data_IF_979567438817
#
_entry.id   IF_979567438817
#
_cell.length_a   1.000
_cell.length_b   1.000
_cell.length_c   1.000
_cell.angle_alpha   90.00
_cell.angle_beta   90.00
_cell.angle_gamma   90.00
#
_symmetry.space_group_name_H-M   'P 1'
#
loop_
_entity.id
_entity.type
_entity.pdbx_description
1 polymer ?
#
# COMPACT_ATOMS: atom_id res chain seq x y z
N UNK A 1 -15.54 -4.25 -3.32
CA UNK A 1 -14.48 -4.51 -2.68
C UNK A 1 -14.42 -6.57 -2.57
N UNK A 2 -13.07 -6.69 -2.76
CA UNK A 2 -12.87 -7.98 -2.95
C UNK A 2 -11.89 -8.12 -1.72
N UNK A 3 -11.87 -9.41 -1.04
CA UNK A 3 -10.89 -10.25 -0.07
C UNK A 3 -10.30 -11.58 -0.47
N UNK A 4 -9.41 -11.91 -0.57
CA UNK A 4 -9.04 -12.83 -0.57
C UNK A 4 -7.93 -13.62 0.54
N UNK A 5 -8.56 -14.40 1.11
CA UNK A 5 -7.72 -15.40 1.89
C UNK A 5 -7.36 -16.67 1.11
N UNK A 6 -5.91 -17.38 1.44
CA UNK A 6 -4.86 -18.35 1.02
C UNK A 6 -4.60 -19.24 1.92
N UNK A 7 -4.69 -20.36 1.80
CA UNK A 7 -4.46 -21.89 2.50
C UNK A 7 -3.04 -20.93 3.01
N UNK A 8 -2.52 -21.63 4.35
CA UNK A 8 -1.47 -20.92 5.21
C UNK A 8 -1.39 -22.30 6.21
N UNK A 9 -0.65 -23.09 6.52
CA UNK A 9 -0.35 -24.18 7.27
C UNK A 9 -0.05 -23.85 8.53
N UNK A 10 0.66 -22.35 8.60
CA UNK A 10 1.35 -21.90 9.75
C UNK A 10 0.55 -21.45 10.45
N UNK A 11 -1.06 -20.84 9.87
CA UNK A 11 -2.03 -20.26 10.25
C UNK A 11 -3.02 -21.20 11.65
N UNK A 12 -3.43 -20.36 12.67
CA UNK A 12 -4.48 -21.77 13.28
C UNK A 12 -5.78 -21.88 12.53
N UNK A 13 -6.07 -21.43 11.88
CA UNK A 13 -7.30 -21.38 10.78
C UNK A 13 -6.95 -22.12 9.67
N UNK A 14 -5.92 -22.20 9.39
CA UNK A 14 -5.28 -23.17 7.94
C UNK A 14 -5.23 -21.85 6.99
N UNK A 15 -5.77 -20.82 7.12
CA UNK A 15 -5.85 -19.67 6.01
C UNK A 15 -5.22 -18.68 6.40
N UNK A 16 -4.90 -17.75 5.47
CA UNK A 16 -4.20 -16.32 5.97
C UNK A 16 -5.14 -15.18 5.20
N UNK A 17 -5.95 -14.21 5.45
CA UNK A 17 -5.97 -13.16 4.73
C UNK A 17 -5.14 -11.78 4.35
N UNK A 18 -5.46 -11.94 2.71
CA UNK A 18 -4.26 -10.75 2.00
C UNK A 18 -4.45 -9.66 2.47
N UNK A 19 -3.51 -8.68 2.54
CA UNK A 19 -3.74 -7.44 2.48
C UNK A 19 -3.93 -7.11 0.98
N UNK A 20 -4.72 -5.61 1.66
CA UNK A 20 -5.03 -4.84 -0.14
C UNK A 20 -3.83 -4.53 -1.08
N UNK A 21 -2.75 -4.41 -0.53
CA UNK A 21 -1.74 -4.20 -1.03
C UNK A 21 -0.96 -5.64 -1.48
N UNK A 22 -1.26 -6.73 -0.81
CA UNK A 22 -0.54 -7.81 -1.62
C UNK A 22 -1.87 -8.44 -2.75
N UNK A 23 -2.95 -8.27 -2.52
CA UNK A 23 -4.21 -8.62 -3.56
C UNK A 23 -4.04 -7.39 -4.77
N UNK A 24 -3.74 -6.33 -4.57
CA UNK A 24 -3.22 -5.27 -5.74
C UNK A 24 -2.06 -5.85 -6.08
N UNK A 25 -1.00 -5.88 -5.98
CA UNK A 25 0.27 -6.22 -5.94
C UNK A 25 0.15 -7.26 -7.10
N UNK A 26 -0.18 -8.38 -6.93
CA UNK A 26 -0.86 -9.73 -7.25
C UNK A 26 -0.97 -9.88 -8.71
N UNK A 27 -2.79 -8.68 -8.58
CA UNK A 27 -3.54 -8.75 -9.60
C UNK A 27 -2.57 -7.43 -10.75
N UNK A 28 -2.22 -6.78 -10.65
CA UNK A 28 -1.49 -5.93 -11.21
C UNK A 28 -0.36 -6.78 -11.84
N UNK A 29 0.42 -7.21 -11.06
CA UNK A 29 1.32 -8.11 -11.80
C UNK A 29 0.78 -9.37 -13.09
N UNK A 30 -0.36 -10.03 -12.58
CA UNK A 30 -0.86 -10.94 -13.30
C UNK A 30 -1.53 -10.27 -14.40
N UNK A 31 -2.34 -9.04 -14.76
CA UNK A 31 -2.59 -8.48 -15.51
C UNK A 31 -1.60 -7.71 -16.77
N UNK A 32 -0.20 -7.31 -16.14
CA UNK A 32 0.29 -7.09 -16.88
C UNK A 32 1.24 -7.77 -17.90
N UNK A 33 1.97 -9.41 -16.89
CA UNK A 33 2.44 -10.04 -17.01
C UNK A 33 1.21 -11.10 -18.25
N UNK A 34 0.20 -10.94 -18.41
CA UNK A 34 -0.47 -11.01 -19.64
C UNK A 34 -0.70 -9.60 -21.00
N UNK A 35 0.12 -8.80 -20.78
CA UNK A 35 0.00 -7.84 -21.81
C UNK A 35 -1.13 -6.80 -21.80
N UNK A 36 -1.89 -6.70 -20.72
CA UNK A 36 -2.45 -5.51 -20.23
C UNK A 36 -1.96 -3.94 -21.01
N UNK A 37 -2.69 -3.51 -21.51
CA UNK A 37 -2.20 -1.98 -22.49
C UNK A 37 -3.17 -1.25 -21.24
N UNK A 38 -2.37 0.26 -21.00
CA UNK A 38 -2.64 1.27 -20.87
C UNK A 38 -1.86 1.41 -19.25
N UNK A 39 -2.46 2.31 -18.15
CA UNK A 39 -1.59 2.44 -17.16
C UNK A 39 -1.94 1.26 -15.76
N UNK A 40 -1.00 1.37 -14.76
CA UNK A 40 -1.64 1.13 -13.29
C UNK A 40 -1.31 2.65 -12.36
N UNK A 41 -2.66 1.97 -11.70
CA UNK A 41 -3.32 2.96 -10.74
C UNK A 41 -2.98 3.02 -9.15
N UNK A 42 -2.82 3.13 -8.11
CA UNK A 42 -3.23 3.26 -7.00
C UNK A 42 -2.85 4.44 -5.85
N UNK A 43 -3.45 4.46 -4.83
CA UNK A 43 -3.57 5.69 -3.95
C UNK A 43 -2.47 5.86 -3.14
N UNK A 44 -1.85 6.56 -2.95
CA UNK A 44 -0.45 7.83 -2.40
C UNK A 44 -0.23 6.55 -1.05
N UNK A 45 -1.51 6.12 -0.72
CA UNK A 45 -1.72 5.53 1.05
C UNK A 45 -0.84 4.11 0.86
N UNK A 46 -1.34 3.46 -0.51
CA UNK A 46 -1.39 2.32 -0.90
C UNK A 46 0.52 1.54 -1.52
N UNK A 47 0.67 0.62 -0.84
CA UNK A 47 2.73 0.22 -1.77
C UNK A 47 2.62 0.47 -2.62
N UNK A 48 3.40 0.86 -2.63
CA UNK A 48 4.47 1.56 -3.82
C UNK A 48 5.16 0.33 -4.59
N UNK A 49 5.16 -1.06 -4.30
CA UNK A 49 5.70 -2.36 -4.70
C UNK A 49 4.00 -2.11 -6.54
N UNK A 50 3.25 -1.04 -6.75
CA UNK A 50 3.14 -1.77 -8.15
C UNK A 50 3.19 -0.67 -9.15
N UNK A 51 4.12 0.07 -8.68
CA UNK A 51 4.76 1.21 -9.67
C UNK A 51 5.90 0.74 -9.97
N UNK A 52 6.85 -0.57 -8.80
CA UNK A 52 7.78 -1.31 -9.27
C UNK A 52 7.59 -2.48 -10.32
N UNK A 53 6.67 -2.53 -10.17
CA UNK A 53 5.75 -3.56 -11.16
C UNK A 53 5.10 -2.95 -12.48
N UNK A 54 4.89 -1.52 -12.64
CA UNK A 54 4.79 -0.94 -13.95
C UNK A 54 6.02 -0.74 -14.69
N UNK A 55 6.96 -0.48 -13.96
CA UNK A 55 8.38 -0.14 -14.22
C UNK A 55 8.76 -1.20 -14.92
N UNK A 56 8.74 -2.64 -14.56
CA UNK A 56 9.57 -3.58 -14.47
C UNK A 56 8.72 -4.46 -16.41
N UNK A 57 7.47 -3.98 -16.46
CA UNK A 57 6.61 -4.31 -17.52
C UNK A 57 6.07 -3.04 -18.53
N UNK A 58 7.50 -2.21 -18.43
CA UNK A 58 7.27 -0.68 -19.30
C UNK A 58 5.55 -0.22 -19.48
N UNK A 59 5.00 -0.27 -18.35
CA UNK A 59 3.77 0.37 -18.09
C UNK A 59 4.26 1.89 -17.52
N UNK A 60 3.03 3.03 -17.73
CA UNK A 60 3.01 3.67 -16.60
C UNK A 60 2.23 3.56 -15.61
N UNK A 61 2.81 4.42 -14.87
CA UNK A 61 1.93 4.11 -13.41
C UNK A 61 2.19 5.95 -12.81
N UNK A 62 0.44 5.63 -12.00
CA UNK A 62 -0.33 7.08 -11.74
C UNK A 62 -0.67 6.81 -10.25
N UNK A 63 0.37 7.77 -9.46
CA UNK A 63 -0.71 7.87 -7.86
C UNK A 63 -1.18 8.68 -7.65
N UNK A 64 -2.19 8.28 -6.78
CA UNK A 64 -3.51 9.34 -6.89
C UNK A 64 -4.15 9.73 -5.49
N UNK A 65 -4.29 10.69 -5.38
CA UNK A 65 -4.99 10.44 -4.00
C UNK A 65 -6.24 9.41 -3.30
N UNK A 66 -6.51 9.45 -2.60
CA UNK A 66 -7.23 8.41 -1.81
C UNK A 66 -8.90 8.57 -2.12
N UNK A 67 -9.53 7.38 -2.35
CA UNK A 67 -10.75 7.33 -2.55
C UNK A 67 -11.02 7.22 -4.66
N UNK A 68 -11.87 6.11 -4.79
CA UNK A 68 -11.88 5.48 -5.60
C UNK A 68 -12.03 6.32 -7.11
N UNK A 69 -12.95 7.47 -6.77
CA UNK A 69 -12.98 8.40 -7.79
C UNK A 69 -11.66 9.49 -8.84
N UNK A 70 -10.94 9.04 -7.46
CA UNK A 70 -9.11 9.65 -8.00
C UNK A 70 -8.79 8.21 -9.11
N UNK A 71 -8.11 6.91 -8.81
CA UNK A 71 -8.08 5.98 -9.19
C UNK A 71 -8.86 6.29 -10.59
N UNK A 72 -10.01 5.72 -10.81
CA UNK A 72 -10.87 6.11 -11.93
C UNK A 72 -10.80 6.53 -12.87
N UNK A 73 -9.64 7.44 -12.52
CA UNK A 73 -9.79 9.04 -13.64
C UNK A 73 -8.12 9.32 -13.79
N UNK A 74 -7.58 8.18 -13.12
CA UNK A 74 -6.12 7.98 -14.09
C UNK A 74 -6.10 7.80 -15.54
N UNK A 75 -5.10 8.67 -15.86
CA UNK A 75 -4.80 8.53 -17.53
C UNK A 75 -4.41 7.33 -18.53
N UNK A 76 -4.98 6.87 -19.00
CA UNK A 76 -4.94 5.45 -19.66
C UNK A 76 -5.43 4.35 -18.70
N UNK A 77 -6.01 3.88 -17.57
CA UNK A 77 -5.98 3.34 -16.80
C UNK A 77 -6.55 1.56 -17.36
N UNK A 78 -5.44 0.90 -16.97
CA UNK A 78 -6.06 -0.66 -17.40
C UNK A 78 -6.33 -1.11 -16.24
N UNK A 79 -5.51 -1.19 -14.79
CA UNK A 79 -5.85 -1.24 -13.48
C UNK A 79 -5.46 -1.01 -12.38
N UNK A 80 -6.13 -0.18 -11.62
CA UNK A 80 -6.00 0.53 -10.09
C UNK A 80 -6.66 -0.23 -8.88
N UNK A 81 -5.67 0.25 -8.17
CA UNK A 81 -6.50 -0.36 -6.91
C UNK A 81 -6.35 0.44 -5.48
N UNK A 82 -7.25 0.38 -4.17
CA UNK A 82 -7.00 1.56 -2.98
C UNK A 82 -6.41 -0.04 -1.71
N UNK A 83 -5.79 0.56 -1.05
CA UNK A 83 -4.90 -0.44 0.25
C UNK A 83 -6.24 -1.51 0.53
N UNK A 84 -7.55 -0.89 0.71
CA UNK A 84 -8.90 -0.64 1.58
C UNK A 84 -9.74 -1.83 0.52
N UNK A 85 -9.04 -2.77 0.11
CA UNK A 85 -9.31 -4.04 -0.46
C UNK A 85 -10.54 -3.51 -1.57
N UNK A 86 -10.02 -2.50 -2.34
CA UNK A 86 -10.70 -1.88 -3.75
C UNK A 86 -10.35 -2.11 -5.21
N UNK A 87 -10.40 -3.08 -5.72
CA UNK A 87 -10.02 -3.20 -7.17
C UNK A 87 -10.44 -3.09 -8.22
N UNK A 88 -9.99 -2.09 -9.46
CA UNK A 88 -10.85 -2.17 -10.87
C UNK A 88 -9.84 -2.80 -11.71
N UNK A 89 -9.99 -4.52 -12.11
CA UNK A 89 -9.57 -4.92 -13.25
C UNK A 89 -10.03 -4.72 -14.71
N UNK A 90 -10.91 -3.74 -14.34
CA UNK A 90 -11.51 -3.68 -16.21
C UNK A 90 -12.10 -2.78 -16.16
N UNK A 91 -11.11 -1.31 -16.37
CA UNK A 91 -11.86 -0.11 -16.13
C UNK A 91 -12.64 0.57 -17.54
N UNK A 92 -12.51 -0.43 -18.41
CA UNK A 92 -13.38 -0.71 -19.55
C UNK A 92 -15.02 -0.58 -19.37
N UNK A 93 -15.16 -1.44 -18.78
CA UNK A 93 -16.34 -1.65 -18.38
C UNK A 93 -17.18 -1.40 -17.10
N UNK A 94 -16.20 -1.13 -16.03
CA UNK A 94 -16.06 -0.43 -14.85
C UNK A 94 -15.41 0.29 -13.78
N UNK A 95 -15.39 1.49 -14.02
CA UNK A 95 -14.86 2.74 -13.42
C UNK A 95 -14.59 2.83 -12.15
N UNK A 96 -14.63 2.27 -11.30
CA UNK A 96 -14.68 1.81 -9.56
C UNK A 96 -14.44 0.63 -9.60
N UNK A 97 -14.27 0.32 -7.98
CA UNK A 97 -14.21 -1.22 -7.30
C UNK A 97 -15.48 -1.89 -8.12
N UNK A 98 -15.11 -3.07 -8.61
CA UNK A 98 -15.60 -4.61 -8.90
C UNK A 98 -14.63 -5.59 -7.97
N UNK A 99 -15.67 -5.73 -7.55
CA UNK A 99 -15.95 -7.12 -6.72
C UNK A 99 -15.95 -8.35 -7.62
N UNK A 100 -16.65 -8.30 -8.34
CA UNK A 100 -16.94 -9.64 -8.84
C UNK A 100 -15.97 -10.16 -9.87
N UNK A 101 -15.55 -8.72 -11.09
CA UNK A 101 -14.33 -9.09 -11.90
C UNK A 101 -13.26 -9.39 -11.34
N UNK A 102 -12.88 -8.60 -10.08
CA UNK A 102 -11.80 -8.77 -9.23
C UNK A 102 -11.35 -9.93 -9.01
N UNK A 103 -13.00 -11.14 -8.71
CA UNK A 103 -13.07 -12.29 -7.80
C UNK A 103 -12.91 -13.42 -9.33
N UNK A 104 -12.70 -13.04 -10.81
CA UNK A 104 -12.76 -13.61 -11.68
C UNK A 104 -11.35 -13.56 -11.95
N UNK A 105 -10.71 -12.63 -12.10
CA UNK A 105 -9.38 -12.33 -12.34
C UNK A 105 -8.56 -12.90 -10.97
N UNK A 106 -8.37 -12.92 -9.90
CA UNK A 106 -8.55 -13.86 -8.60
C UNK A 106 -8.24 -14.92 -8.99
N UNK A 107 -9.42 -15.59 -9.38
CA UNK A 107 -9.59 -17.14 -9.19
C UNK A 107 -8.41 -17.51 -10.77
N UNK A 108 -8.75 -16.44 -11.82
CA UNK A 108 -7.45 -16.82 -12.99
C UNK A 108 -6.45 -16.68 -12.73
N UNK A 109 -5.81 -15.98 -11.35
CA UNK A 109 -4.72 -15.93 -11.31
C UNK A 109 -3.79 -17.31 -10.09
N UNK A 110 -5.04 -17.60 -9.20
CA UNK A 110 -4.38 -18.91 -8.82
C UNK A 110 -4.27 -20.69 -9.54
N UNK A 111 -5.52 -20.46 -10.23
CA UNK A 111 -5.59 -21.09 -11.50
C UNK A 111 -3.99 -21.60 -12.34
N UNK A 112 -3.91 -20.26 -12.30
CA UNK A 112 -2.59 -19.99 -13.88
C UNK A 112 -1.35 -20.38 -12.70
N UNK A 113 -1.07 -20.02 -11.46
CA UNK A 113 -0.17 -20.33 -10.28
C UNK A 113 -0.60 -22.00 -10.25
N UNK A 114 -1.28 -22.68 -9.94
CA UNK A 114 -1.17 -23.90 -9.79
C UNK A 114 -1.26 -24.88 -10.66
N UNK A 115 -1.44 -24.58 -12.01
CA UNK A 115 -1.20 -24.77 -12.95
C UNK A 115 0.61 -25.03 -13.25
N UNK A 116 0.92 -23.91 -13.00
CA UNK A 116 2.39 -23.73 -12.67
C UNK A 116 3.10 -24.89 -11.30
N UNK A 117 2.71 -25.79 -10.15
CA UNK A 117 2.91 -26.04 -9.10
C UNK A 117 3.19 -24.82 -8.20
N UNK A 118 2.76 -23.51 -8.22
CA UNK A 118 3.07 -22.67 -7.48
C UNK A 118 1.97 -22.39 -6.56
N UNK A 119 1.84 -21.39 -6.03
CA UNK A 119 1.19 -20.82 -4.29
C UNK A 119 0.83 -19.60 -4.71
N UNK A 120 0.48 -18.75 -3.91
CA UNK A 120 -0.07 -17.31 -4.33
C UNK A 120 1.00 -16.62 -3.38
N UNK A 121 1.64 -17.71 -2.43
CA UNK A 121 2.84 -17.00 -1.39
C UNK A 121 4.49 -17.30 -2.25
N UNK A 122 4.46 -18.51 -2.95
CA UNK A 122 5.86 -18.63 -3.98
C UNK A 122 5.65 -17.11 -4.89
N UNK A 123 4.19 -16.56 -5.44
CA UNK A 123 4.21 -15.15 -6.19
C UNK A 123 4.61 -13.98 -5.73
N UNK A 124 3.73 -14.37 -4.46
CA UNK A 124 4.59 -13.40 -3.02
C UNK A 124 6.33 -12.99 -3.03
N UNK A 125 6.53 -14.10 -2.79
CA UNK A 125 7.53 -14.29 -2.63
C UNK A 125 8.82 -13.68 -3.93
N UNK A 126 8.35 -14.30 -4.98
CA UNK A 126 9.01 -14.18 -6.22
C UNK A 126 8.60 -12.16 -6.46
N UNK A 127 8.28 -11.48 -6.07
CA UNK A 127 7.65 -10.03 -6.61
C UNK A 127 8.75 -9.61 -5.50
N UNK A 128 9.07 -10.09 -4.04
CA UNK A 128 9.90 -9.76 -2.75
C UNK A 128 11.17 -9.21 -3.41
N UNK A 129 11.52 -11.03 -4.05
CA UNK A 129 12.59 -11.02 -4.99
C UNK A 129 12.94 -10.11 -6.01
N UNK A 130 12.26 -9.74 -6.86
CA UNK A 130 12.40 -8.48 -7.74
C UNK A 130 12.44 -7.29 -7.52
N UNK A 131 11.97 -6.91 -6.10
CA UNK A 131 11.47 -5.45 -6.47
C UNK A 131 11.54 -4.96 -4.83
N UNK A 132 12.38 -5.81 -4.08
CA UNK A 132 12.08 -5.69 -2.95
C UNK A 132 10.73 -6.66 -1.63
N UNK A 133 11.54 -6.18 -0.34
CA UNK A 133 9.70 -7.17 0.00
C UNK A 133 9.00 -5.64 0.95
N UNK A 134 8.09 -5.47 -0.01
CA UNK A 134 7.23 -4.24 0.55
C UNK A 134 6.12 -4.87 1.59
N UNK A 135 6.24 -4.19 3.01
CA UNK A 135 5.05 -4.48 3.99
C UNK A 135 4.40 -3.20 4.13
N UNK A 136 3.25 -3.53 4.57
CA UNK A 136 2.73 -2.07 5.09
C UNK A 136 1.76 -2.70 6.24
N UNK A 137 1.51 -1.42 6.71
CA UNK A 137 0.63 -1.90 8.09
C UNK A 137 0.11 -0.17 8.55
N UNK A 138 -1.46 -0.59 9.00
CA UNK A 138 -1.85 0.58 9.39
C UNK A 138 -1.80 1.30 10.70
N UNK A 139 -1.81 2.32 10.92
CA UNK A 139 -1.86 2.49 12.58
C UNK A 139 -3.08 3.80 12.90
N UNK A 140 -4.14 3.42 13.54
CA UNK A 140 -4.95 4.09 13.94
C UNK A 140 -5.22 4.92 14.92
N UNK A 141 -5.17 5.91 15.31
CA UNK A 141 -5.91 6.76 16.32
C UNK A 141 -7.05 6.79 16.60
N UNK A 142 -8.00 6.15 17.48
CA UNK A 142 -9.58 7.16 17.31
C UNK A 142 -9.26 7.16 18.90
N UNK A 143 -10.47 8.94 18.72
CA UNK A 143 -10.14 9.71 19.82
C UNK A 143 -11.39 10.28 19.83
N UNK A 144 -11.92 10.69 20.73
CA UNK A 144 -13.54 11.33 22.03
C UNK A 144 -13.71 12.65 20.96
N UNK A 145 -12.54 13.13 20.83
CA UNK A 145 -12.86 14.57 20.38
C UNK A 145 -11.88 14.67 18.91
N UNK A 146 -12.26 15.44 17.92
CA UNK A 146 -12.10 15.80 17.06
C UNK A 146 -10.47 16.37 17.38
N UNK A 147 -10.58 17.56 17.71
CA UNK A 147 -9.60 18.77 18.28
C UNK A 147 -8.17 17.90 18.45
N UNK A 148 -8.32 16.62 19.36
CA UNK A 148 -7.42 16.40 19.04
C UNK A 148 -6.29 15.78 17.92
N UNK A 149 -6.95 15.40 17.36
CA UNK A 149 -6.49 14.78 15.85
C UNK A 149 -6.09 15.96 15.34
N UNK A 150 -6.86 17.14 15.12
CA UNK A 150 -5.89 18.34 14.83
C UNK A 150 -4.39 18.84 15.68
N UNK A 151 -4.99 19.09 16.71
CA UNK A 151 -3.39 19.24 17.99
C UNK A 151 -2.60 17.93 17.13
N UNK A 152 -2.53 17.38 17.54
CA UNK A 152 -1.72 15.95 16.34
C UNK A 152 -0.81 16.20 15.76
N UNK A 153 -1.80 16.19 14.85
CA UNK A 153 -1.48 16.81 12.59
C UNK A 153 -0.93 18.14 13.23
N UNK A 154 -0.93 19.42 13.90
CA UNK A 154 -0.34 20.80 14.47
C UNK A 154 0.91 20.23 14.48
N UNK A 155 0.98 19.36 15.69
CA UNK A 155 2.59 18.92 16.11
C UNK A 155 3.45 18.42 15.08
N UNK A 156 3.24 17.57 14.57
CA UNK A 156 3.73 16.84 13.63
C UNK A 156 4.39 17.68 13.04
N UNK A 157 3.35 18.92 11.95
CA UNK A 157 3.78 19.74 11.12
C UNK A 157 4.77 21.08 11.72
N UNK A 158 5.06 20.93 13.02
CA UNK A 158 5.83 22.02 13.71
C UNK A 158 6.87 21.36 13.91
N UNK A 159 6.62 20.31 14.78
CA UNK A 159 7.83 19.46 14.85
C UNK A 159 8.26 18.05 14.33
N UNK A 160 8.45 18.36 13.08
CA UNK A 160 8.25 16.71 12.35
C UNK A 160 9.76 15.89 12.56
N UNK A 161 9.71 14.51 12.86
CA UNK A 161 11.00 13.82 13.27
C UNK A 161 12.06 14.11 12.37
N UNK A 162 13.25 14.32 12.89
CA UNK A 162 14.46 14.43 12.49
C UNK A 162 15.16 12.61 11.97
N UNK A 163 14.47 12.04 12.98
CA UNK A 163 14.66 10.36 12.73
C UNK A 163 13.51 9.49 12.97
N UNK A 164 13.55 8.14 12.07
CA UNK A 164 12.18 7.75 12.27
C UNK A 164 12.85 6.18 11.72
N UNK A 165 12.20 5.30 13.38
CA UNK A 165 13.33 3.71 13.38
C UNK A 165 14.67 3.86 13.29
N UNK A 166 15.18 4.52 13.56
CA UNK A 166 16.57 4.60 13.21
C UNK A 166 17.29 5.21 12.09
N UNK A 167 16.21 5.69 11.11
CA UNK A 167 16.36 6.21 10.39
C UNK A 167 16.59 7.77 9.63
N UNK A 168 17.53 8.74 9.20
CA UNK A 168 17.40 9.78 9.32
C UNK A 168 16.02 10.19 8.45
N UNK A 169 15.05 10.71 8.28
CA UNK A 169 14.02 11.10 7.58
C UNK A 169 14.28 12.74 6.75
N UNK A 170 14.08 12.37 5.47
CA UNK A 170 14.83 13.12 4.17
C UNK A 170 13.85 13.49 3.47
N UNK A 171 12.88 13.33 3.86
CA UNK A 171 11.65 14.38 3.13
C UNK A 171 10.41 14.40 4.20
N UNK A 172 9.92 15.52 4.71
CA UNK A 172 8.61 15.83 4.71
C UNK A 172 7.85 16.61 4.25
N UNK A 173 6.47 16.24 4.02
CA UNK A 173 5.72 17.14 2.62
C UNK A 173 4.17 17.42 3.17
N UNK A 174 3.80 18.39 3.47
CA UNK A 174 2.34 18.97 3.93
C UNK A 174 1.73 18.74 2.71
N UNK A 175 0.93 17.47 2.77
CA UNK A 175 0.28 17.49 1.63
C UNK A 175 -1.26 18.24 1.01
N UNK A 176 -1.19 19.20 1.89
CA UNK A 176 -2.63 20.34 1.80
C UNK A 176 -2.20 21.40 1.12
N UNK A 177 -0.86 21.50 0.57
CA UNK A 177 0.35 22.25 -0.30
C UNK A 177 -0.22 21.66 -1.73
N UNK A 178 -0.41 20.19 -1.44
CA UNK A 178 0.17 19.42 -2.87
C UNK A 178 1.08 18.60 -2.76
N UNK A 179 0.85 17.75 -3.72
CA UNK A 179 2.17 16.68 -3.21
C UNK A 179 2.64 16.09 -4.99
N UNK A 180 3.56 16.60 -5.36
CA UNK A 180 4.09 15.98 -7.47
C UNK A 180 3.06 15.79 -7.93
N UNK A 181 2.62 16.60 -8.16
CA UNK A 181 1.13 16.49 -9.32
C UNK A 181 -0.22 16.62 -8.71
N UNK A 182 -0.33 15.98 -7.37
CA UNK A 182 -1.45 15.77 -6.86
C UNK A 182 -2.11 17.31 -6.28
N UNK A 183 -3.13 17.39 -6.30
CA UNK A 183 -4.14 17.99 -5.52
C UNK A 183 -3.87 18.14 -4.05
N UNK A 184 -4.21 19.66 -3.01
CA UNK A 184 -3.86 19.42 -2.07
C UNK A 184 -5.19 18.41 -1.40
N UNK A 185 -5.05 17.94 -0.48
CA UNK A 185 -5.55 17.15 0.87
C UNK A 185 -4.90 16.86 1.74
N UNK A 186 -5.68 17.25 2.96
CA UNK A 186 -5.13 17.35 4.68
C UNK A 186 -4.40 16.03 5.51
N UNK A 187 -2.97 16.16 5.18
CA UNK A 187 -2.09 14.69 5.44
C UNK A 187 -0.92 15.23 5.40
N UNK A 188 -0.12 14.56 5.81
CA UNK A 188 1.66 14.50 6.13
C UNK A 188 2.18 13.45 6.00
N UNK A 189 3.15 13.47 5.03
CA UNK A 189 4.38 12.41 4.05
C UNK A 189 5.54 12.76 4.81
N UNK A 190 5.93 11.28 5.69
CA UNK A 190 7.46 11.28 5.92
C UNK A 190 8.19 9.99 5.31
N UNK A 191 9.22 10.46 4.53
CA UNK A 191 10.05 9.54 3.87
C UNK A 191 11.43 9.55 4.80
N UNK A 192 12.29 8.53 5.05
CA UNK A 192 13.38 8.37 5.70
C UNK A 192 14.53 7.33 4.37
N UNK A 193 15.76 7.46 4.64
CA UNK A 193 16.44 7.44 4.02
C UNK A 193 16.57 5.86 3.70
N UNK A 194 16.04 5.18 4.55
CA UNK A 194 16.32 3.54 4.26
C UNK A 194 14.93 3.45 3.32
N UNK A 195 14.10 4.49 3.04
CA UNK A 195 12.94 4.12 2.07
C UNK A 195 11.57 4.01 2.75
N UNK A 196 11.30 3.88 4.04
CA UNK A 196 10.20 4.09 4.91
C UNK A 196 9.14 4.84 4.92
N UNK A 197 8.42 4.90 4.82
CA UNK A 197 7.44 5.92 4.24
C UNK A 197 6.17 5.94 6.07
N UNK A 198 6.17 6.74 6.21
CA UNK A 198 4.30 6.91 6.71
C UNK A 198 3.47 8.74 6.24
N UNK A 199 2.38 7.91 5.93
CA UNK A 199 1.28 8.80 5.68
C UNK A 199 0.22 9.23 6.76
N UNK A 200 0.02 10.42 7.58
CA UNK A 200 -0.52 10.24 8.98
C UNK A 200 -1.66 11.54 7.73
N UNK A 201 -3.03 11.25 8.10
CA UNK A 201 -4.34 11.48 6.92
C UNK A 201 -5.32 11.65 8.23
N UNK A 202 -6.30 12.69 8.60
CA UNK A 202 -7.41 12.65 9.48
C UNK A 202 -8.40 11.79 8.43
N UNK A 203 -8.90 11.29 9.14
CA UNK A 203 -10.60 10.75 8.58
C UNK A 203 -11.52 11.85 8.44
N UNK A 204 -11.87 11.96 7.00
CA UNK A 204 -12.89 13.07 6.46
C UNK A 204 -14.50 13.19 7.48
N UNK A 205 -14.88 11.81 8.34
CA UNK A 205 -16.08 11.12 8.31
C UNK A 205 -16.10 10.61 10.02
N UNK A 206 -15.09 10.69 10.45
CA UNK A 206 -14.80 9.74 11.89
C UNK A 206 -13.89 10.32 12.33
N UNK A 207 -14.04 10.02 14.05
CA UNK A 207 -12.95 10.30 14.71
C UNK A 207 -11.77 10.02 15.08
N UNK A 208 -11.42 9.89 13.63
CA UNK A 208 -9.34 9.07 13.63
C UNK A 208 -8.80 9.72 12.78
N UNK A 209 -7.53 9.21 13.24
CA UNK A 209 -6.16 9.68 12.41
C UNK A 209 -5.73 8.47 12.18
N UNK A 210 -5.48 8.33 10.64
CA UNK A 210 -5.13 7.15 9.88
C UNK A 210 -3.61 7.39 9.71
N UNK A 211 -2.50 6.47 9.92
CA UNK A 211 -1.43 6.82 9.39
C UNK A 211 -1.04 5.37 8.92
N UNK A 212 -0.43 5.12 7.73
CA UNK A 212 -0.28 4.66 6.50
C UNK A 212 1.16 4.33 6.60
N UNK A 213 1.56 2.96 6.87
CA UNK A 213 2.83 2.86 7.29
C UNK A 213 3.75 1.42 6.31
N UNK A 214 5.20 2.33 5.52
CA UNK A 214 5.56 0.95 4.42
C UNK A 214 6.57 0.95 4.32
N UNK A 215 7.20 -0.08 4.64
CA UNK A 215 9.22 -0.33 4.86
C UNK A 215 9.27 -0.66 3.90
N UNK A 216 10.37 -0.95 2.78
CA UNK A 216 11.05 -1.68 1.99
C UNK A 216 12.29 -2.65 2.48
N UNK A 217 12.66 -3.62 2.27
CA UNK A 217 13.66 -4.60 2.68
C UNK A 217 14.26 -4.64 1.29
N UNK A 218 15.62 -4.92 0.90
CA UNK A 218 16.59 -5.59 0.09
C UNK A 218 15.97 -7.20 0.95
N UNK A 219 16.06 -7.83 -0.76
CA UNK A 219 16.13 -9.35 -0.25
C UNK A 219 17.40 -10.18 -1.17
N UNK A 220 18.34 -10.27 -0.38
CA UNK A 220 18.93 -11.38 -0.80
C UNK A 220 18.83 -12.56 -1.61
N UNK A 221 19.98 -12.74 -2.73
CA UNK A 221 19.95 -13.86 -3.54
C UNK A 221 20.28 -15.14 -2.24
N UNK A 222 19.09 -15.98 -2.24
CA UNK A 222 19.64 -17.45 -1.37
C UNK A 222 18.79 -17.29 0.02
N UNK A 223 18.57 -16.03 0.28
CA UNK A 223 18.31 -15.79 1.90
C UNK A 223 16.85 -16.02 1.92
N UNK A 224 16.18 -16.15 3.52
CA UNK A 224 14.62 -16.21 3.48
C UNK A 224 14.66 -14.71 3.22
N UNK A 225 13.15 -14.38 3.08
CA UNK A 225 12.33 -12.98 3.28
C UNK A 225 12.61 -12.40 4.31
N UNK A 226 13.20 -11.17 4.19
CA UNK A 226 13.26 -10.78 6.13
C UNK A 226 11.78 -10.30 6.61
N UNK A 227 10.92 -11.06 7.09
CA UNK A 227 9.92 -10.62 7.26
C UNK A 227 9.69 -10.31 8.75
N UNK A 228 10.62 -10.80 9.64
CA UNK A 228 11.04 -10.29 11.29
C UNK A 228 11.08 -9.13 11.22
N UNK A 229 12.34 -8.93 10.26
CA UNK A 229 13.37 -7.40 10.61
C UNK A 229 11.93 -6.38 10.16
N UNK A 230 11.02 -6.62 9.06
CA UNK A 230 10.05 -5.84 8.55
C UNK A 230 9.39 -5.36 9.77
N UNK A 231 8.79 -6.54 10.28
CA UNK A 231 7.49 -6.05 11.16
C UNK A 231 8.17 -5.25 12.62
N UNK A 232 9.44 -5.62 12.73
CA UNK A 232 10.09 -4.97 14.08
C UNK A 232 10.32 -3.81 13.51
N UNK A 233 10.67 -3.11 12.16
CA UNK A 233 10.70 -1.72 12.18
C UNK A 233 9.47 -1.24 11.81
N UNK A 234 8.24 -1.98 11.52
CA UNK A 234 7.06 -1.21 11.41
C UNK A 234 6.57 -0.95 12.89
N UNK A 235 7.07 -1.88 13.51
CA UNK A 235 6.39 -1.50 15.25
C UNK A 235 7.23 -0.56 15.78
N UNK A 236 8.66 -0.06 15.26
CA UNK A 236 9.19 0.78 15.69
C UNK A 236 8.72 2.23 15.26
N UNK A 237 8.38 1.89 14.05
CA UNK A 237 7.79 2.89 13.57
C UNK A 237 6.59 3.24 14.28
N UNK A 238 5.80 2.89 14.39
CA UNK A 238 4.29 2.72 15.25
C UNK A 238 4.42 3.29 16.21
N UNK A 239 5.75 2.65 17.51
CA UNK A 239 5.64 3.39 18.93
C UNK A 239 6.20 5.15 18.63
N UNK A 240 7.78 5.11 17.77
CA UNK A 240 7.76 6.51 17.25
C UNK A 240 6.62 7.38 17.08
N UNK A 241 5.76 7.17 15.93
CA UNK A 241 4.76 8.11 15.62
C UNK A 241 3.83 8.31 16.53
N UNK A 242 3.51 7.05 17.25
CA UNK A 242 2.37 7.15 18.41
C UNK A 242 3.10 8.30 19.36
N UNK A 243 4.27 7.96 19.75
CA UNK A 243 4.70 9.42 20.51
C UNK A 243 4.46 11.25 20.17
N UNK A 244 5.02 10.95 18.56
CA UNK A 244 5.11 12.30 17.90
C UNK A 244 3.97 12.91 18.10
N UNK A 245 2.84 12.24 17.90
CA UNK A 245 1.16 12.64 17.82
C UNK A 245 0.58 12.69 19.23
N UNK A 246 1.37 12.04 19.27
CA UNK A 246 0.60 12.08 21.25
C UNK A 246 -0.63 12.17 21.38
N UNK A 247 -1.05 10.59 20.78
CA UNK A 247 -2.31 10.39 20.61
C UNK A 247 -2.55 8.90 21.52
#
# INVERSE_FOLDING_TARGET
RCALAVPDPTSETGWSPLSGDQIGSLLGEFLAARGMTGSLANSIVSSRLLSRIARAHGLEHHTTLTGFKWIARAPGLGFGYEEAIGFCPDPGNVRDKDGIATSVVAASLVAALKAQGRSVWDELERLARLHGLHVSSPLTFRVEQIEQIASGMARLRAQPPSVLAGSPVVEVSDLSQGYRGLPPTDGVLVLTEAGDRVIARPSGTEPKLKCYLEVILPVAEGEPLPWEQAHERLDAIKAAFAEIIGL
#
